data_IF_950436912193
#
_entry.id   IF_950436912193
#
_cell.length_a   1.000
_cell.length_b   1.000
_cell.length_c   1.000
_cell.angle_alpha   90.00
_cell.angle_beta   90.00
_cell.angle_gamma   90.00
#
_symmetry.space_group_name_H-M   'P 1'
#
loop_
_entity.id
_entity.type
_entity.pdbx_description
1 polymer ?
#
# COMPACT_ATOMS: atom_id res chain seq x y z
N UNK A 1 -13.85 14.38 -6.95
CA UNK A 1 -12.93 14.81 -5.99
C UNK A 1 -12.71 16.08 -6.04
N UNK A 2 -12.29 16.03 -7.98
CA UNK A 2 -11.50 17.10 -8.35
C UNK A 2 -12.15 18.07 -7.19
N UNK A 3 -13.09 18.86 -7.07
CA UNK A 3 -13.49 20.09 -5.87
C UNK A 3 -12.99 20.59 -5.39
N UNK A 4 -12.85 19.40 -4.39
CA UNK A 4 -11.73 20.13 -3.26
C UNK A 4 -10.83 19.81 -2.56
N UNK A 5 -9.41 19.42 -3.43
CA UNK A 5 -7.94 19.21 -3.54
C UNK A 5 -7.46 19.66 -4.48
N UNK A 6 -8.02 19.67 -5.75
CA UNK A 6 -7.71 20.26 -6.90
C UNK A 6 -6.66 18.93 -7.41
N UNK A 7 -6.17 18.19 -7.06
CA UNK A 7 -5.90 16.60 -7.61
C UNK A 7 -6.18 15.77 -7.80
N UNK A 8 -6.17 15.21 -9.04
CA UNK A 8 -7.01 14.15 -9.71
C UNK A 8 -6.46 12.45 -8.64
N UNK A 9 -7.00 11.65 -7.82
CA UNK A 9 -7.28 10.73 -6.99
C UNK A 9 -6.15 9.87 -7.91
N UNK A 10 -6.24 9.49 -9.75
CA UNK A 10 -5.07 8.48 -9.86
C UNK A 10 -3.75 9.76 -9.87
N UNK A 11 -3.09 10.81 -10.00
CA UNK A 11 -2.35 11.16 -9.54
C UNK A 11 -1.22 11.11 -8.59
N UNK A 12 -2.13 10.62 -7.23
CA UNK A 12 -1.86 10.75 -5.90
C UNK A 12 -1.50 9.40 -5.68
N UNK A 13 -2.26 8.77 -6.65
CA UNK A 13 -2.19 6.73 -6.34
C UNK A 13 -0.56 6.30 -7.25
N UNK A 14 -0.70 7.17 -8.30
CA UNK A 14 0.52 7.20 -9.09
C UNK A 14 1.80 7.61 -8.46
N UNK A 15 1.23 8.67 -7.58
CA UNK A 15 2.83 8.97 -6.64
C UNK A 15 2.92 8.07 -5.72
N UNK A 16 2.11 7.54 -5.22
CA UNK A 16 2.05 6.81 -3.66
C UNK A 16 2.61 4.58 -4.80
N UNK A 17 2.11 4.65 -5.63
CA UNK A 17 2.64 3.09 -6.26
C UNK A 17 4.65 3.67 -6.85
N UNK A 18 4.39 4.98 -7.45
CA UNK A 18 6.09 5.02 -7.36
C UNK A 18 6.80 5.09 -6.01
N UNK A 19 6.54 5.61 -4.99
CA UNK A 19 7.03 5.62 -3.77
C UNK A 19 7.11 3.69 -2.73
N UNK A 20 6.15 3.13 -3.95
CA UNK A 20 6.02 1.54 -3.11
C UNK A 20 7.13 0.81 -4.03
N UNK A 21 6.93 1.39 -5.64
CA UNK A 21 7.78 0.69 -6.19
C UNK A 21 9.35 0.85 -5.83
N UNK A 22 9.64 2.51 -5.59
CA UNK A 22 11.03 2.86 -5.25
C UNK A 22 11.41 2.18 -3.66
N UNK A 23 10.74 1.75 -2.64
CA UNK A 23 10.82 1.63 -1.82
C UNK A 23 10.82 -0.21 -1.54
N UNK A 24 10.33 -0.93 -2.38
CA UNK A 24 10.35 -2.18 -3.10
C UNK A 24 11.52 -2.35 -4.10
N UNK A 25 12.23 -1.67 -4.58
CA UNK A 25 13.50 -1.82 -5.52
C UNK A 25 14.84 -1.56 -4.36
N UNK A 26 14.39 -0.49 -3.30
CA UNK A 26 15.50 -0.34 -2.55
C UNK A 26 15.70 -1.58 -1.48
N UNK A 27 14.62 -2.96 -2.09
CA UNK A 27 14.98 -3.82 -1.24
C UNK A 27 15.38 -4.93 -1.82
N UNK A 28 16.46 -5.99 -1.31
CA UNK A 28 16.79 -7.13 -1.37
C UNK A 28 16.74 -7.84 -0.52
N UNK A 29 16.22 -9.21 -0.75
CA UNK A 29 15.69 -10.40 -0.07
C UNK A 29 16.59 -10.58 1.28
N UNK A 30 17.30 -9.71 1.52
CA UNK A 30 17.60 -10.14 3.04
C UNK A 30 17.79 -8.40 3.68
N UNK A 31 16.35 -8.16 3.56
CA UNK A 31 16.63 -6.70 4.06
C UNK A 31 16.07 -6.73 5.79
N UNK A 32 15.71 -7.92 6.05
CA UNK A 32 15.21 -8.01 7.71
C UNK A 32 16.25 -7.94 8.59
N UNK A 33 17.07 -8.37 8.47
CA UNK A 33 18.53 -8.48 8.93
C UNK A 33 19.62 -7.31 9.22
N UNK A 34 19.23 -6.26 7.94
CA UNK A 34 20.06 -4.83 7.82
C UNK A 34 19.42 -3.78 8.13
N UNK A 35 18.30 -3.84 8.02
CA UNK A 35 17.34 -2.59 7.59
C UNK A 35 16.02 -2.58 8.38
N UNK A 36 15.20 -3.45 9.08
CA UNK A 36 14.01 -3.40 9.50
C UNK A 36 13.12 -2.36 9.56
N UNK A 37 13.65 -0.98 9.89
CA UNK A 37 12.82 0.05 9.85
C UNK A 37 12.44 0.42 8.66
N UNK A 38 12.97 0.17 7.80
CA UNK A 38 12.62 0.52 6.50
C UNK A 38 11.19 -0.84 5.52
N UNK A 39 11.28 -2.01 6.04
CA UNK A 39 10.50 -3.04 5.59
C UNK A 39 8.79 -2.40 6.50
N UNK A 40 9.40 -1.81 7.91
CA UNK A 40 7.98 -1.11 8.56
C UNK A 40 7.28 0.14 7.85
N UNK A 41 8.27 1.19 7.99
CA UNK A 41 7.56 2.05 7.18
C UNK A 41 7.11 1.56 5.68
N UNK A 42 7.79 0.96 4.70
CA UNK A 42 6.87 0.35 3.85
C UNK A 42 5.52 -0.38 4.15
N UNK A 43 5.44 -0.91 4.98
CA UNK A 43 4.19 -1.96 5.54
C UNK A 43 3.44 -0.54 5.79
N UNK A 44 3.36 0.44 6.56
CA UNK A 44 2.79 1.77 7.25
C UNK A 44 2.33 2.18 6.08
N UNK A 45 3.05 2.30 4.69
CA UNK A 45 2.62 3.04 3.66
C UNK A 45 1.25 2.16 2.93
N UNK A 46 2.06 0.99 2.51
CA UNK A 46 0.97 0.04 1.41
C UNK A 46 -0.44 -0.31 2.00
N UNK A 47 -0.09 -0.58 3.28
CA UNK A 47 -1.30 -0.86 4.30
C UNK A 47 -2.70 0.41 4.08
N UNK A 48 -2.27 1.16 4.82
CA UNK A 48 -3.69 2.28 4.63
C UNK A 48 -3.87 2.63 3.02
N UNK A 49 -3.11 2.51 2.03
CA UNK A 49 -2.91 2.72 0.93
C UNK A 49 -3.72 2.11 0.12
N UNK A 50 -3.64 0.83 0.09
CA UNK A 50 -4.64 -0.32 -0.11
C UNK A 50 -6.06 -0.13 0.75
N UNK A 51 -6.07 0.11 1.88
CA UNK A 51 -7.41 0.06 2.16
C UNK A 51 -8.48 1.11 1.88
N UNK A 52 -7.70 2.13 1.61
CA UNK A 52 -8.38 3.34 1.35
C UNK A 52 -8.73 2.88 -0.42
N UNK A 53 -8.19 2.47 -1.57
CA UNK A 53 -7.86 1.80 -2.31
C UNK A 53 -9.80 1.23 -2.71
N UNK A 54 -9.83 0.17 -1.42
CA UNK A 54 -10.69 -0.95 -1.65
C UNK A 54 -11.48 0.04 -1.49
N UNK A 55 -11.86 0.86 0.27
CA UNK A 55 -13.19 1.74 0.30
C UNK A 55 -13.81 2.42 -0.64
N UNK A 56 -12.86 3.07 -1.56
CA UNK A 56 -13.30 3.67 -2.66
C UNK A 56 -14.18 2.91 -3.89
N UNK A 57 -13.14 1.92 -4.36
CA UNK A 57 -13.93 0.61 -4.64
C UNK A 57 -15.32 0.32 -4.36
N UNK A 58 -15.55 0.19 -3.29
CA UNK A 58 -16.85 -0.55 -2.01
C UNK A 58 -17.79 0.63 -2.79
N UNK A 59 -17.58 2.33 -2.41
CA UNK A 59 -18.47 3.11 -2.48
C UNK A 59 -18.45 3.27 -4.09
N UNK A 60 -17.73 3.19 -5.00
CA UNK A 60 -17.73 3.53 -6.38
C UNK A 60 -19.15 2.52 -6.74
N UNK A 61 -19.34 1.04 -6.89
CA UNK A 61 -20.10 0.32 -6.54
C UNK A 61 -21.21 0.07 -6.12
N UNK A 62 -21.22 0.31 -5.08
CA UNK A 62 -22.50 0.43 -4.06
C UNK A 62 -23.22 1.73 -4.12
N UNK A 63 -22.52 2.90 -4.04
CA UNK A 63 -22.88 4.21 -3.53
C UNK A 63 -23.30 4.92 -5.25
N UNK A 64 -22.72 4.73 -6.14
CA UNK A 64 -22.52 5.42 -7.31
C UNK A 64 -22.99 4.52 -8.42
N UNK A 65 -22.91 3.37 -8.57
CA UNK A 65 -23.57 2.48 -9.42
C UNK A 65 -22.56 2.20 -10.55
N UNK A 66 -21.53 3.34 -10.67
CA UNK A 66 -20.23 3.09 -11.94
C UNK A 66 -19.48 2.36 -11.50
N UNK A 67 -19.37 1.49 -12.45
CA UNK A 67 -18.51 0.69 -12.72
C UNK A 67 -17.35 1.11 -13.62
N UNK A 68 -15.92 1.41 -13.05
CA UNK A 68 -14.81 1.50 -13.73
C UNK A 68 -13.50 0.05 -13.63
N UNK A 69 -13.64 -0.58 -14.57
CA UNK A 69 -12.75 -1.19 -15.14
C UNK A 69 -11.15 -1.19 -14.46
N UNK A 70 -10.20 0.42 -14.90
CA UNK A 70 -8.88 0.26 -14.55
C UNK A 70 -8.79 0.60 -12.92
N UNK A 71 -10.19 1.03 -12.27
CA UNK A 71 -9.95 0.77 -10.81
C UNK A 71 -10.41 -0.14 -10.04
N UNK A 72 -10.92 -1.06 -10.46
CA UNK A 72 -11.16 -2.41 -10.33
C UNK A 72 -9.73 -3.00 -9.97
N UNK A 73 -8.91 -3.12 -11.14
CA UNK A 73 -7.75 -3.85 -11.55
C UNK A 73 -6.74 -2.60 -11.26
N UNK A 74 -6.75 -1.67 -10.34
CA UNK A 74 -5.59 -1.50 -9.48
C UNK A 74 -5.92 -1.34 -8.02
N UNK A 75 -7.28 -1.73 -7.57
CA UNK A 75 -7.53 -2.07 -5.88
C UNK A 75 -7.21 -3.68 -6.03
N UNK A 76 -7.52 -4.15 -7.26
CA UNK A 76 -6.68 -5.44 -6.88
C UNK A 76 -5.26 -5.85 -6.97
N UNK A 77 -4.58 -5.05 -7.31
CA UNK A 77 -3.20 -5.38 -7.74
C UNK A 77 -2.56 -4.22 -6.37
N UNK A 78 -3.59 -3.47 -5.51
CA UNK A 78 -3.40 -2.75 -4.21
C UNK A 78 -3.14 -3.76 -3.11
N UNK A 79 -4.64 -4.89 -3.17
CA UNK A 79 -4.76 -5.97 -2.08
C UNK A 79 -3.86 -6.91 -2.72
N UNK A 80 -3.63 -7.11 -3.36
CA UNK A 80 -1.85 -8.37 -3.95
C UNK A 80 -0.79 -7.90 -2.85
N UNK A 81 -0.43 -6.66 -3.41
CA UNK A 81 0.79 -5.71 -2.53
C UNK A 81 0.76 -5.90 -1.00
N UNK A 82 -0.05 -5.77 -0.84
CA UNK A 82 -0.94 -5.76 0.56
C UNK A 82 -0.31 -6.82 1.66
N UNK A 83 -1.37 -7.69 0.69
CA UNK A 83 -1.39 -9.21 0.76
C UNK A 83 0.43 -9.83 1.46
N UNK A 84 1.42 -9.51 0.19
CA UNK A 84 2.29 -9.86 0.26
C UNK A 84 3.42 -9.12 1.26
N UNK A 85 3.11 -7.88 1.34
CA UNK A 85 4.00 -6.92 2.16
C UNK A 85 3.44 -6.96 4.17
N UNK A 86 2.58 -8.26 4.35
CA UNK A 86 1.68 -8.53 5.57
C UNK A 86 2.87 -9.48 6.25
N UNK A 87 2.85 -9.87 5.27
CA UNK A 87 3.85 -11.35 6.15
C UNK A 87 5.39 -10.52 6.51
N UNK A 88 6.28 -9.82 5.18
CA UNK A 88 7.28 -8.81 5.44
C UNK A 88 7.12 -7.82 6.72
N UNK A 89 5.83 -7.40 6.85
CA UNK A 89 5.62 -6.10 8.09
C UNK A 89 5.95 -7.17 9.47
N UNK A 90 4.79 -8.64 9.26
CA UNK A 90 4.71 -8.99 10.72
C UNK A 90 5.93 -9.75 11.50
N UNK A 91 7.07 -10.54 10.68
CA UNK A 91 8.37 -10.61 11.23
C UNK A 91 9.85 -9.45 11.18
N UNK A 92 9.00 -8.33 11.19
CA UNK A 92 10.13 -7.79 11.13
C UNK A 92 9.84 -7.13 12.50
N UNK A 93 8.71 -6.91 12.53
CA UNK A 93 7.98 -6.41 14.11
C UNK A 93 8.17 -7.37 14.97
N UNK A 94 7.94 -8.53 14.62
CA UNK A 94 8.17 -9.65 15.81
C UNK A 94 10.12 -10.33 16.00
N UNK A 95 11.00 -9.62 15.22
CA UNK A 95 12.52 -9.52 15.58
C UNK A 95 12.72 -7.79 16.13
N UNK A 96 12.14 -6.90 15.88
CA UNK A 96 12.53 -5.82 16.70
C UNK A 96 11.47 -5.13 18.17
N UNK A 97 10.27 -6.53 18.49
CA UNK A 97 9.76 -6.91 19.60
C UNK A 97 10.95 -7.52 20.57
N UNK A 98 12.09 -8.81 19.87
CA UNK A 98 12.54 -9.84 20.18
C UNK A 98 14.21 -8.93 20.59
N UNK A 99 14.23 -8.51 20.05
CA UNK A 99 15.65 -7.15 20.52
C UNK A 99 15.40 -5.50 21.35
N UNK A 100 14.61 -5.80 21.51
CA UNK A 100 14.19 -4.69 22.38
C UNK A 100 13.49 -5.17 24.16
N UNK A 101 13.50 -6.33 23.66
CA UNK A 101 13.20 -7.23 25.23
C UNK A 101 14.66 -7.20 25.89
#
# INVERSE_FOLDING_TARGET
MQRWIGIPDAALGAVAYLGDAVLGLAGSTQRWRHRPWLVVLFGIDVIPLGGVSAILVIIQTTVLGQWCFLCLVTAFISLVLVYWAYDEVWSSITYLRRVWQ
#
